data_IF_818649582340
#
_entry.id   IF_818649582340
#
_cell.length_a   1.000
_cell.length_b   1.000
_cell.length_c   1.000
_cell.angle_alpha   90.00
_cell.angle_beta   90.00
_cell.angle_gamma   90.00
#
_symmetry.space_group_name_H-M   'P 1'
#
loop_
_entity.id
_entity.type
_entity.pdbx_description
1 polymer ?
#
# COMPACT_ATOMS: atom_id res chain seq x y z
N UNK A 1 16.14 12.19 -20.14
CA UNK A 1 14.93 12.38 -19.54
C UNK A 1 15.04 12.98 -18.27
N UNK A 2 15.84 12.81 -17.34
CA UNK A 2 15.80 12.99 -15.77
C UNK A 2 16.18 14.50 -15.71
N UNK A 3 17.28 15.49 -16.93
CA UNK A 3 17.61 16.27 -16.89
C UNK A 3 16.89 17.61 -17.23
N UNK A 4 15.81 17.11 -18.32
CA UNK A 4 14.41 17.49 -18.65
C UNK A 4 13.64 17.90 -17.73
N UNK A 5 13.52 16.52 -16.77
CA UNK A 5 12.90 17.44 -15.54
C UNK A 5 13.15 17.60 -14.54
N UNK A 6 14.53 18.04 -14.59
CA UNK A 6 15.13 18.88 -13.61
C UNK A 6 15.11 20.37 -13.46
N UNK A 7 15.18 20.74 -15.24
CA UNK A 7 15.36 21.91 -15.54
C UNK A 7 13.56 21.91 -16.23
N UNK A 8 12.62 21.61 -16.13
CA UNK A 8 11.21 21.62 -16.64
C UNK A 8 9.94 21.72 -15.55
N UNK A 9 10.37 21.08 -14.56
CA UNK A 9 8.99 20.41 -13.46
C UNK A 9 8.95 21.37 -12.82
N UNK A 10 8.44 22.27 -12.90
CA UNK A 10 8.11 23.34 -11.91
C UNK A 10 8.08 22.64 -10.76
N UNK A 11 7.04 21.63 -10.06
CA UNK A 11 6.53 20.93 -8.72
C UNK A 11 8.00 20.59 -8.37
N UNK A 12 9.31 20.02 -9.24
CA UNK A 12 10.21 19.56 -8.32
C UNK A 12 11.18 21.11 -8.43
N UNK A 13 11.69 21.82 -8.98
CA UNK A 13 11.86 23.12 -9.12
C UNK A 13 12.00 24.22 -7.88
N UNK A 14 10.33 24.52 -7.57
CA UNK A 14 10.07 25.07 -6.71
C UNK A 14 9.13 24.46 -5.20
N UNK A 15 9.90 23.80 -5.06
CA UNK A 15 9.53 22.75 -3.30
C UNK A 15 10.98 22.91 -2.87
N UNK A 16 10.95 22.53 -1.23
CA UNK A 16 11.93 22.65 -0.59
C UNK A 16 12.63 21.40 -0.59
N UNK A 17 13.92 20.69 -0.86
CA UNK A 17 14.58 19.69 -1.05
C UNK A 17 14.30 19.15 0.29
N UNK A 18 14.04 17.34 0.41
CA UNK A 18 13.98 16.50 1.28
C UNK A 18 15.38 16.80 2.30
N UNK A 19 14.61 16.75 3.57
CA UNK A 19 15.87 16.97 4.58
C UNK A 19 17.20 15.48 4.38
N UNK A 20 18.54 15.75 4.80
CA UNK A 20 19.13 14.74 4.05
C UNK A 20 18.21 13.46 5.45
N UNK A 21 18.38 13.61 6.31
CA UNK A 21 17.75 12.10 7.51
C UNK A 21 16.44 11.44 6.41
N UNK A 22 15.63 12.33 5.98
CA UNK A 22 14.89 11.56 5.54
C UNK A 22 15.34 10.90 3.63
N UNK A 23 16.45 11.59 3.07
CA UNK A 23 17.04 10.50 2.27
C UNK A 23 17.87 9.47 2.88
N UNK A 24 18.44 9.44 3.57
CA UNK A 24 19.17 8.43 4.15
C UNK A 24 18.37 7.11 4.76
N UNK A 25 17.27 7.34 5.67
CA UNK A 25 16.35 6.46 5.62
C UNK A 25 16.33 5.86 4.86
N UNK A 26 15.09 6.73 3.83
CA UNK A 26 14.33 5.85 2.87
C UNK A 26 15.29 5.16 1.73
N UNK A 27 16.70 5.86 1.62
CA UNK A 27 17.43 5.00 0.99
C UNK A 27 17.99 3.49 1.52
N UNK A 28 17.82 3.65 3.07
CA UNK A 28 18.24 2.42 3.76
C UNK A 28 17.07 1.29 3.54
N UNK A 29 15.98 1.82 3.44
CA UNK A 29 14.57 1.25 3.56
C UNK A 29 14.72 0.42 2.14
N UNK A 30 15.30 1.19 0.82
CA UNK A 30 15.24 0.34 -0.31
C UNK A 30 16.04 -0.24 -0.35
N UNK A 31 17.65 -0.27 0.47
CA UNK A 31 18.33 -1.79 0.52
C UNK A 31 17.76 -2.65 1.17
N UNK A 32 17.25 -2.40 2.43
CA UNK A 32 16.38 -3.34 3.21
C UNK A 32 15.33 -4.26 2.37
N UNK A 33 14.27 -3.58 1.87
CA UNK A 33 13.40 -3.82 1.24
C UNK A 33 13.54 -4.77 -0.40
N UNK A 34 14.87 -4.44 -1.00
CA UNK A 34 15.23 -4.99 -1.72
C UNK A 34 15.20 -6.95 -1.89
N UNK A 35 15.97 -7.36 -0.56
CA UNK A 35 16.51 -8.47 -0.46
C UNK A 35 14.88 -9.46 0.66
N UNK A 36 13.61 -8.44 0.51
CA UNK A 36 13.09 -9.09 2.06
C UNK A 36 12.37 -9.95 1.15
N UNK A 37 12.55 -11.19 0.17
CA UNK A 37 11.94 -11.60 -0.62
C UNK A 37 10.73 -12.56 0.71
N UNK A 38 11.36 -13.46 1.89
CA UNK A 38 10.35 -14.14 2.35
C UNK A 38 9.26 -13.49 2.92
N UNK A 39 9.23 -12.22 3.45
CA UNK A 39 8.30 -11.68 4.12
C UNK A 39 7.25 -10.84 3.10
N UNK A 40 7.39 -10.92 1.58
CA UNK A 40 6.77 -10.75 0.41
C UNK A 40 5.77 -12.30 0.41
N UNK A 41 6.60 -13.12 0.58
CA UNK A 41 5.86 -14.33 0.44
C UNK A 41 4.83 -14.78 1.03
N UNK A 42 5.21 -14.52 2.55
CA UNK A 42 4.54 -14.24 3.99
C UNK A 42 3.18 -13.45 3.89
N UNK A 43 3.39 -12.31 3.09
CA UNK A 43 2.21 -11.09 2.80
C UNK A 43 1.26 -11.80 1.67
N UNK A 44 1.47 -12.74 0.80
CA UNK A 44 1.04 -13.05 -0.21
C UNK A 44 -0.20 -14.05 0.23
N UNK A 45 0.96 -15.00 0.99
CA UNK A 45 -0.28 -16.04 2.12
C UNK A 45 -1.20 -15.69 2.36
N UNK A 46 -0.47 -14.43 3.49
CA UNK A 46 -1.60 -13.80 4.61
C UNK A 46 -2.72 -13.35 3.80
N UNK A 47 -2.40 -12.63 2.89
CA UNK A 47 -3.67 -11.63 1.80
C UNK A 47 -4.15 -13.33 1.23
N UNK A 48 -3.72 -13.97 0.80
CA UNK A 48 -4.87 -15.51 -0.14
C UNK A 48 -5.81 -15.75 1.46
N UNK A 49 -5.10 -16.49 2.39
CA UNK A 49 -5.60 -16.38 3.72
C UNK A 49 -6.99 -15.95 3.93
N UNK A 50 -6.69 -14.71 4.37
CA UNK A 50 -7.70 -13.71 4.54
C UNK A 50 -9.22 -13.75 4.08
N UNK A 51 -8.29 -13.51 2.72
CA UNK A 51 -9.66 -13.29 1.35
C UNK A 51 -9.98 -14.38 1.23
N UNK A 52 -9.72 -15.58 1.53
CA UNK A 52 -10.34 -16.79 1.20
C UNK A 52 -11.35 -17.08 2.60
N UNK A 53 -11.11 -16.72 3.46
CA UNK A 53 -11.60 -16.74 5.02
C UNK A 53 -12.79 -15.66 4.91
N UNK A 54 -12.72 -14.82 4.56
CA UNK A 54 -13.75 -13.67 4.35
C UNK A 54 -15.10 -14.18 3.28
N UNK A 55 -14.28 -14.42 2.25
CA UNK A 55 -14.89 -15.63 0.85
C UNK A 55 -16.15 -16.10 1.96
N UNK A 56 -15.48 -16.99 2.58
CA UNK A 56 -16.35 -18.59 3.50
C UNK A 56 -16.74 -17.98 4.28
N UNK A 57 -17.13 -16.47 4.89
CA UNK A 57 -17.94 -16.11 5.92
C UNK A 57 -18.76 -15.03 5.23
N UNK A 58 -19.06 -15.26 3.90
CA UNK A 58 -20.11 -14.76 2.78
C UNK A 58 -19.65 -13.49 2.37
N UNK A 59 -18.93 -12.53 2.92
CA UNK A 59 -18.07 -11.62 2.55
C UNK A 59 -18.34 -11.48 1.28
N UNK A 60 -18.48 -10.43 0.37
CA UNK A 60 -18.33 -10.45 -0.94
C UNK A 60 -16.77 -9.41 -0.97
N UNK A 61 -16.11 -10.00 -1.42
CA UNK A 61 -14.31 -9.72 -1.45
C UNK A 61 -14.14 -9.07 -2.91
N UNK A 62 -13.40 -8.32 -3.32
CA UNK A 62 -13.25 -7.73 -4.57
C UNK A 62 -11.51 -7.69 -4.62
N UNK A 63 -11.12 -7.38 -6.09
CA UNK A 63 -10.14 -7.07 -6.52
C UNK A 63 -9.42 -8.14 -6.83
N UNK A 64 -7.56 -8.05 -7.71
CA UNK A 64 -7.03 -8.82 -7.58
C UNK A 64 -5.94 -9.52 -7.28
N UNK A 65 -4.57 -9.71 -7.39
CA UNK A 65 -3.42 -10.33 -6.52
C UNK A 65 -2.83 -9.22 -6.10
N UNK A 66 -3.34 -8.16 -5.08
CA UNK A 66 -2.57 -7.28 -4.20
C UNK A 66 -2.77 -7.49 -2.75
N UNK A 67 -2.09 -7.14 -1.93
CA UNK A 67 -1.64 -6.50 -1.08
C UNK A 67 -3.35 -6.04 0.44
N UNK A 68 -3.36 -4.98 -1.16
CA UNK A 68 -4.82 -4.55 -0.58
C UNK A 68 -6.54 -5.61 -0.24
N UNK A 69 -7.62 -5.32 0.49
CA UNK A 69 -8.61 -6.66 0.71
C UNK A 69 -9.72 -5.57 1.16
N UNK A 70 -10.38 -5.52 -0.40
CA UNK A 70 -11.55 -4.50 -0.52
C UNK A 70 -12.38 -5.63 0.05
N UNK A 71 -13.04 -5.09 0.85
CA UNK A 71 -14.33 -6.43 1.50
C UNK A 71 -15.47 -4.86 1.38
N UNK A 72 -17.16 -5.68 0.37
CA UNK A 72 -18.03 -4.85 0.39
C UNK A 72 -18.89 -5.20 1.59
N UNK A 73 -19.28 -3.96 2.47
CA UNK A 73 -20.31 -4.19 3.34
C UNK A 73 -21.55 -3.79 3.42
N UNK A 74 -21.88 -2.85 2.25
CA UNK A 74 -23.17 -2.28 1.57
C UNK A 74 -23.11 -0.63 1.61
N UNK A 75 -24.06 0.07 2.04
CA UNK A 75 -23.65 1.77 2.07
C UNK A 75 -23.14 2.08 3.30
N UNK A 76 -23.08 3.46 2.84
CA UNK A 76 -22.20 4.35 3.86
C UNK A 76 -22.45 4.16 5.39
N UNK A 77 -23.85 4.22 5.62
CA UNK A 77 -24.06 3.92 7.15
C UNK A 77 -23.80 2.70 7.32
N UNK A 78 -24.02 2.01 7.09
CA UNK A 78 -23.80 0.46 7.51
C UNK A 78 -22.36 0.09 7.03
N UNK A 79 -21.26 0.52 6.61
CA UNK A 79 -19.93 0.52 6.09
C UNK A 79 -19.05 1.23 7.79
N UNK A 80 -19.64 2.45 8.11
CA UNK A 80 -19.14 3.28 9.16
C UNK A 80 -19.89 2.42 10.16
N UNK A 81 -20.83 1.88 10.83
CA UNK A 81 -21.22 0.93 11.75
C UNK A 81 -20.46 -0.24 12.09
N UNK A 82 -20.09 -0.84 10.71
CA UNK A 82 -19.32 -2.12 10.77
C UNK A 82 -17.82 -1.18 11.58
N UNK A 83 -17.08 -0.65 10.74
CA UNK A 83 -15.98 0.24 11.41
C UNK A 83 -15.66 0.69 12.58
N UNK A 84 -17.22 0.76 13.33
CA UNK A 84 -17.13 1.24 14.87
C UNK A 84 -17.25 -0.22 15.92
N UNK A 85 -17.37 -1.16 14.74
CA UNK A 85 -17.26 -2.58 15.79
C UNK A 85 -16.14 -3.92 15.41
N UNK A 86 -15.28 -3.12 14.91
CA UNK A 86 -14.01 -3.80 14.89
C UNK A 86 -12.99 -3.35 15.65
#
# INVERSE_FOLDING_TARGET
FIDFLLNQARTFIFQTALPPSICAASHTALDIISDMHDTRRELQSSVKTIKTRLADMGFTVRGGDTPIIPVIIGDAKTAVSAAALL
#
